data_IF_702841255736
#
_entry.id   IF_702841255736
#
_cell.length_a   1.000
_cell.length_b   1.000
_cell.length_c   1.000
_cell.angle_alpha   90.00
_cell.angle_beta   90.00
_cell.angle_gamma   90.00
#
_symmetry.space_group_name_H-M   'P 1'
#
loop_
_entity.id
_entity.type
_entity.pdbx_description
1 polymer ?
#
# COMPACT_ATOMS: atom_id res chain seq x y z
N UNK A 1 39.54 0.15 35.38
CA UNK A 1 38.27 0.22 35.55
C UNK A 1 37.60 1.41 34.66
N UNK A 2 38.54 2.23 33.82
CA UNK A 2 37.97 3.51 33.13
C UNK A 2 37.51 2.52 31.58
N UNK A 3 37.55 1.74 31.12
CA UNK A 3 37.30 0.99 29.34
C UNK A 3 36.01 0.76 29.79
N UNK A 4 35.06 0.42 30.36
CA UNK A 4 34.09 -0.37 30.49
C UNK A 4 32.57 0.75 30.39
N UNK A 5 32.61 2.33 31.12
CA UNK A 5 31.86 3.15 31.01
C UNK A 5 32.36 4.09 29.78
N UNK A 6 33.10 4.05 28.91
CA UNK A 6 33.30 4.50 27.59
C UNK A 6 32.48 3.58 26.65
N UNK A 7 32.50 2.16 26.45
CA UNK A 7 31.75 1.44 26.00
C UNK A 7 29.91 1.87 26.37
N UNK A 8 29.86 1.63 27.33
CA UNK A 8 28.31 2.53 27.75
C UNK A 8 27.86 3.62 27.08
N UNK A 9 28.71 4.32 27.57
CA UNK A 9 27.90 5.63 26.10
C UNK A 9 28.19 5.25 25.29
N UNK A 10 28.75 4.77 24.24
CA UNK A 10 29.46 4.52 22.79
C UNK A 10 27.65 3.98 22.31
N UNK A 11 27.63 2.72 23.43
CA UNK A 11 26.22 2.12 23.34
C UNK A 11 24.84 3.16 23.55
N UNK A 12 24.59 3.65 24.48
CA UNK A 12 23.61 4.91 25.12
C UNK A 12 23.65 6.06 23.86
N UNK A 13 24.66 6.28 23.16
CA UNK A 13 24.48 7.26 22.04
C UNK A 13 24.22 6.61 20.89
N UNK A 14 24.49 5.60 20.32
CA UNK A 14 24.07 4.86 18.93
C UNK A 14 22.42 4.93 19.42
N UNK A 15 22.29 4.34 20.31
CA UNK A 15 20.45 4.28 20.68
C UNK A 15 19.81 5.17 20.20
N UNK A 16 20.51 6.36 20.95
CA UNK A 16 19.53 7.66 20.66
C UNK A 16 19.59 8.47 19.09
N UNK A 17 21.11 7.85 18.65
CA UNK A 17 21.81 8.31 17.05
C UNK A 17 20.38 8.06 16.27
N UNK A 18 19.78 6.38 16.62
CA UNK A 18 18.99 5.79 15.88
C UNK A 18 17.33 6.26 15.86
N UNK A 19 17.12 6.80 17.28
CA UNK A 19 15.86 7.02 17.93
C UNK A 19 15.89 8.40 16.84
N UNK A 20 16.60 9.32 17.04
CA UNK A 20 16.73 10.85 16.33
C UNK A 20 16.46 10.62 14.79
N UNK A 21 16.80 9.69 14.24
CA UNK A 21 17.39 8.96 12.69
C UNK A 21 15.69 9.17 12.67
N UNK A 22 15.48 7.40 13.29
CA UNK A 22 13.89 7.60 12.86
C UNK A 22 12.52 8.40 13.17
N UNK A 23 13.15 9.24 13.66
CA UNK A 23 12.05 10.16 14.02
C UNK A 23 11.80 11.38 13.13
N UNK A 24 13.44 11.43 12.36
CA UNK A 24 13.62 12.24 11.13
C UNK A 24 12.99 11.68 9.96
N UNK A 25 12.93 10.94 9.91
CA UNK A 25 12.70 9.86 8.29
C UNK A 25 10.92 9.78 8.44
N UNK A 26 10.46 9.09 9.77
CA UNK A 26 9.12 9.62 9.94
C UNK A 26 8.58 10.90 9.86
N UNK A 27 9.04 12.04 10.85
CA UNK A 27 8.37 13.32 10.20
C UNK A 27 8.78 13.66 8.69
N UNK A 28 9.67 13.58 7.91
CA UNK A 28 9.87 13.56 6.79
C UNK A 28 8.76 12.82 5.70
N UNK A 29 8.54 11.64 5.68
CA UNK A 29 7.44 10.78 5.30
C UNK A 29 6.24 11.34 5.82
N UNK A 30 5.73 11.82 7.01
CA UNK A 30 4.41 12.71 6.93
C UNK A 30 4.49 13.94 6.58
N UNK A 31 5.36 14.70 6.15
CA UNK A 31 5.59 16.23 5.73
C UNK A 31 5.17 15.45 4.28
N UNK A 32 5.96 14.55 3.45
CA UNK A 32 5.75 14.38 2.31
C UNK A 32 4.30 13.79 1.78
N UNK A 33 3.05 13.22 2.77
CA UNK A 33 1.91 12.86 2.57
C UNK A 33 1.16 13.74 2.68
N UNK A 34 1.08 14.66 3.56
CA UNK A 34 -0.15 15.58 4.30
C UNK A 34 -0.11 16.60 3.02
N UNK A 35 1.25 17.13 2.33
CA UNK A 35 1.09 18.46 1.81
C UNK A 35 0.50 18.17 0.32
N UNK A 36 0.68 16.65 -0.48
CA UNK A 36 -0.08 16.58 -1.57
C UNK A 36 -1.12 15.91 -1.63
N UNK A 37 -1.41 15.34 -0.28
CA UNK A 37 -2.88 15.20 0.30
C UNK A 37 -4.04 16.22 0.54
N UNK A 38 -3.51 17.56 0.88
CA UNK A 38 -3.94 19.15 1.18
C UNK A 38 -4.27 19.40 -0.42
N UNK A 39 -3.26 18.89 -1.61
CA UNK A 39 -3.17 19.74 -2.60
C UNK A 39 -4.88 19.02 -3.12
N UNK A 40 -4.61 17.44 -3.41
CA UNK A 40 -5.36 16.78 -4.26
C UNK A 40 -6.79 17.36 -3.64
N UNK A 41 -6.93 17.05 -2.32
CA UNK A 41 -8.58 17.46 -1.89
C UNK A 41 -9.04 18.70 -2.07
N UNK A 42 -8.12 19.84 -2.65
CA UNK A 42 -8.38 21.08 -3.06
C UNK A 42 -8.63 21.14 -4.34
N UNK A 43 -8.06 20.53 -5.31
CA UNK A 43 -8.15 19.83 -6.80
C UNK A 43 -9.50 19.56 -6.72
N UNK A 44 -9.44 18.58 -5.69
CA UNK A 44 -11.25 17.46 -6.11
C UNK A 44 -12.54 18.22 -5.67
N UNK A 45 -12.10 19.52 -4.52
CA UNK A 45 -13.07 20.38 -4.43
C UNK A 45 -13.52 21.39 -5.46
N UNK A 46 -12.36 21.80 -5.97
CA UNK A 46 -12.71 22.53 -7.43
C UNK A 46 -13.36 22.16 -8.08
N UNK A 47 -12.87 20.72 -8.92
CA UNK A 47 -13.87 19.94 -9.92
C UNK A 47 -15.48 19.36 -9.11
N UNK A 48 -15.55 19.58 -7.89
CA UNK A 48 -16.64 19.49 -7.20
C UNK A 48 -17.57 20.67 -7.64
N UNK A 49 -16.97 21.92 -7.35
CA UNK A 49 -17.62 22.83 -7.35
C UNK A 49 -18.23 23.72 -9.15
N UNK A 50 -16.82 23.00 -9.98
CA UNK A 50 -17.16 23.30 -11.20
C UNK A 50 -18.05 22.73 -12.06
N UNK A 51 -18.56 21.35 -11.42
CA UNK A 51 -19.92 20.60 -11.81
C UNK A 51 -20.85 21.48 -11.76
N UNK A 52 -21.34 22.31 -12.87
CA UNK A 52 -22.85 22.90 -12.88
C UNK A 52 -23.57 21.59 -12.88
N UNK A 53 -24.25 22.00 -11.83
CA UNK A 53 -26.30 21.22 -11.25
C UNK A 53 -27.00 21.11 -12.50
N UNK A 54 -27.09 20.30 -13.43
CA UNK A 54 -28.12 20.08 -14.07
C UNK A 54 -29.34 19.55 -13.92
N UNK A 55 -30.59 19.72 -13.93
CA UNK A 55 -31.63 19.51 -13.40
C UNK A 55 -31.69 17.90 -13.33
N UNK A 56 -30.75 17.43 -13.94
CA UNK A 56 -31.06 16.09 -14.29
C UNK A 56 -30.35 15.35 -13.21
N UNK A 57 -28.91 15.52 -12.75
CA UNK A 57 -28.31 15.35 -11.62
C UNK A 57 -28.93 15.15 -10.61
N UNK A 58 -29.96 15.65 -10.07
CA UNK A 58 -30.72 15.63 -9.08
C UNK A 58 -31.71 14.72 -8.65
N UNK A 59 -31.98 14.16 -9.74
CA UNK A 59 -33.12 12.54 -9.82
C UNK A 59 -32.25 11.33 -9.84
N UNK A 60 -31.09 11.54 -10.71
CA UNK A 60 -30.51 10.34 -10.65
C UNK A 60 -28.87 10.34 -9.67
N UNK A 61 -28.76 10.89 -9.37
CA UNK A 61 -27.25 11.68 -8.46
C UNK A 61 -26.55 11.10 -9.51
N UNK A 62 -25.63 12.37 -10.08
CA UNK A 62 -24.50 12.24 -10.86
C UNK A 62 -23.31 11.62 -10.98
N UNK A 63 -23.26 10.46 -11.82
CA UNK A 63 -22.11 9.53 -11.69
C UNK A 63 -20.86 10.65 -11.42
N UNK A 64 -20.88 11.72 -12.01
CA UNK A 64 -19.65 12.11 -11.56
C UNK A 64 -19.83 13.30 -10.39
N UNK A 65 -20.32 13.06 -9.95
CA UNK A 65 -20.25 13.31 -8.19
C UNK A 65 -20.03 12.09 -7.12
N UNK A 66 -20.77 10.96 -7.77
CA UNK A 66 -20.10 9.67 -7.54
C UNK A 66 -18.63 9.65 -7.90
N UNK A 67 -18.35 9.29 -8.89
CA UNK A 67 -16.90 9.07 -9.54
C UNK A 67 -15.64 9.98 -8.85
N UNK A 68 -16.01 11.47 -8.69
CA UNK A 68 -15.18 12.40 -7.70
C UNK A 68 -15.27 12.00 -6.49
N UNK A 69 -16.00 11.59 -5.31
CA UNK A 69 -16.17 11.15 -3.61
C UNK A 69 -15.18 10.13 -3.82
N UNK A 70 -15.53 9.09 -5.08
CA UNK A 70 -14.90 7.46 -4.63
C UNK A 70 -13.58 8.03 -4.60
N UNK A 71 -12.71 8.64 -5.67
CA UNK A 71 -11.27 9.14 -6.29
C UNK A 71 -11.23 9.83 -4.80
N UNK A 72 -11.53 10.74 -4.26
CA UNK A 72 -11.66 11.23 -2.83
C UNK A 72 -10.57 10.68 -2.03
N UNK A 73 -11.69 9.46 -1.73
CA UNK A 73 -11.64 8.49 -1.04
C UNK A 73 -10.66 7.82 -1.23
N UNK A 74 -10.34 7.05 -2.12
CA UNK A 74 -9.17 6.17 -2.62
C UNK A 74 -8.06 6.84 -2.46
N UNK A 75 -8.10 8.24 -2.60
CA UNK A 75 -6.68 9.27 -2.70
C UNK A 75 -6.28 9.17 -1.00
N UNK A 76 -7.17 9.26 -0.40
CA UNK A 76 -6.89 9.57 0.98
C UNK A 76 -6.32 8.68 1.74
N UNK A 77 -6.75 7.22 1.40
CA UNK A 77 -6.28 5.80 1.82
C UNK A 77 -4.71 5.94 1.40
N UNK A 78 -4.52 5.54 -0.12
CA UNK A 78 -3.16 5.68 -0.51
C UNK A 78 -2.43 6.45 0.07
N UNK A 79 -2.58 8.19 0.25
CA UNK A 79 -1.79 8.90 0.72
C UNK A 79 -1.53 8.41 2.25
N UNK A 80 -2.30 7.84 2.63
CA UNK A 80 -2.10 7.60 4.61
C UNK A 80 -1.74 6.33 4.95
N UNK A 81 -1.80 5.49 4.08
CA UNK A 81 -1.57 3.90 3.91
C UNK A 81 -0.16 3.99 3.28
N UNK A 82 -0.71 3.66 1.66
CA UNK A 82 0.82 3.22 0.91
C UNK A 82 2.05 4.30 1.50
N UNK A 83 2.01 5.32 0.83
CA UNK A 83 2.93 6.26 1.25
C UNK A 83 3.84 5.97 2.11
N UNK A 84 3.45 6.58 3.35
CA UNK A 84 4.36 6.27 4.65
C UNK A 84 4.74 4.80 4.49
N UNK A 85 4.14 3.75 4.67
CA UNK A 85 4.46 2.66 4.26
C UNK A 85 5.88 2.09 3.44
N UNK A 86 5.63 2.71 2.01
CA UNK A 86 7.25 2.62 1.67
C UNK A 86 8.34 3.37 1.85
N UNK A 87 8.12 4.81 2.28
CA UNK A 87 9.32 5.48 2.70
C UNK A 87 9.63 5.14 4.03
N UNK A 88 8.55 5.07 5.04
CA UNK A 88 8.65 4.63 6.64
C UNK A 88 8.58 3.26 7.04
N UNK A 89 8.38 2.10 5.67
CA UNK A 89 9.39 1.15 5.43
C UNK A 89 10.89 0.72 4.51
N UNK A 90 11.52 1.99 5.35
CA UNK A 90 13.04 2.12 4.82
C UNK A 90 13.23 0.61 6.37
N UNK A 91 12.68 -0.19 6.09
CA UNK A 91 13.75 -1.51 6.95
C UNK A 91 14.66 -1.82 7.03
N UNK A 92 15.37 -1.83 5.90
CA UNK A 92 16.96 -1.93 5.40
C UNK A 92 17.62 -0.80 6.33
N UNK A 93 17.59 0.20 6.74
CA UNK A 93 18.04 1.21 7.48
C UNK A 93 18.91 0.91 8.44
N UNK A 94 17.79 0.16 9.50
CA UNK A 94 18.10 -0.27 10.94
C UNK A 94 19.15 -1.57 10.60
N UNK A 95 19.36 -2.14 9.32
CA UNK A 95 19.92 -3.47 8.87
C UNK A 95 21.56 -2.88 8.61
N UNK A 96 21.46 -2.19 7.72
CA UNK A 96 22.96 -1.30 7.36
C UNK A 96 23.62 -0.76 8.45
N UNK A 97 22.98 -0.07 9.50
CA UNK A 97 23.31 -0.06 11.12
C UNK A 97 24.32 -1.21 11.49
N UNK A 98 23.80 -1.96 11.27
CA UNK A 98 24.27 -3.68 12.09
C UNK A 98 24.71 -3.80 13.92
N UNK A 99 23.93 -3.28 14.46
CA UNK A 99 23.94 -3.14 15.72
C UNK A 99 23.22 -4.56 16.49
N UNK A 100 24.22 -5.17 17.42
CA UNK A 100 24.25 -6.14 17.61
C UNK A 100 22.79 -6.61 18.83
N UNK A 101 21.89 -5.65 18.67
CA UNK A 101 20.74 -5.37 20.11
C UNK A 101 19.49 -5.39 18.87
N UNK A 102 19.24 -6.00 17.67
CA UNK A 102 18.30 -5.81 16.85
C UNK A 102 17.87 -7.41 16.53
N UNK A 103 17.60 -8.25 17.57
CA UNK A 103 17.36 -9.62 16.94
C UNK A 103 15.66 -9.58 16.54
N UNK A 104 15.02 -8.82 17.11
CA UNK A 104 13.44 -8.77 16.37
C UNK A 104 13.13 -7.90 15.32
N UNK A 105 13.81 -6.65 14.87
CA UNK A 105 13.70 -6.50 13.83
C UNK A 105 14.32 -7.22 12.71
N UNK A 106 15.29 -8.03 12.36
CA UNK A 106 15.69 -8.78 11.29
C UNK A 106 14.99 -9.84 11.36
N UNK A 107 14.43 -10.51 12.84
CA UNK A 107 13.54 -11.52 12.46
C UNK A 107 12.08 -10.86 11.20
N UNK A 108 11.24 -9.93 12.14
CA UNK A 108 10.17 -9.21 11.06
C UNK A 108 10.42 -9.09 9.54
N UNK A 109 11.79 -8.58 9.88
CA UNK A 109 11.97 -7.70 7.56
C UNK A 109 12.28 -9.44 7.16
N UNK A 110 12.71 -10.34 7.89
CA UNK A 110 13.09 -11.77 7.08
C UNK A 110 11.68 -12.40 6.84
N UNK A 111 10.56 -12.09 8.14
CA UNK A 111 9.17 -12.83 7.96
C UNK A 111 8.79 -11.97 6.35
N UNK A 112 8.71 -10.85 6.75
CA UNK A 112 8.21 -9.52 5.92
C UNK A 112 8.77 -10.37 4.08
N UNK A 113 9.88 -10.10 4.19
CA UNK A 113 10.35 -10.58 2.87
C UNK A 113 10.08 -11.86 1.90
N UNK A 114 9.85 -12.79 2.93
CA UNK A 114 9.34 -14.01 2.79
C UNK A 114 7.72 -13.80 2.16
N UNK A 115 6.73 -12.96 2.88
CA UNK A 115 5.57 -13.02 2.48
C UNK A 115 5.40 -12.29 1.19
N UNK A 116 6.48 -11.34 1.14
CA UNK A 116 6.01 -10.40 -0.04
C UNK A 116 6.48 -11.15 -1.54
N UNK A 117 7.45 -11.89 -1.25
CA UNK A 117 7.79 -13.01 -2.31
C UNK A 117 6.78 -14.18 -2.44
N UNK A 118 5.76 -14.33 -1.61
CA UNK A 118 4.97 -15.69 -1.88
C UNK A 118 3.82 -14.55 -2.45
N UNK A 119 3.04 -13.50 -1.80
CA UNK A 119 2.14 -12.94 -2.39
C UNK A 119 2.81 -12.16 -4.23
N UNK A 120 3.68 -11.58 -3.99
CA UNK A 120 4.40 -12.01 -5.73
C UNK A 120 4.36 -12.78 -6.42
N UNK A 121 4.06 -13.93 -5.89
CA UNK A 121 4.37 -15.10 -7.00
C UNK A 121 2.74 -16.10 -6.60
N UNK A 122 1.97 -15.16 -6.46
CA UNK A 122 0.08 -15.41 -6.05
C UNK A 122 -0.46 -14.73 -7.11
N UNK A 123 -0.04 -13.02 -7.06
CA UNK A 123 -1.04 -12.42 -7.51
C UNK A 123 -0.83 -12.13 -9.37
N UNK A 124 -0.03 -13.01 -10.65
CA UNK A 124 -0.39 -13.72 -11.63
C UNK A 124 -1.14 -14.74 -11.95
N UNK A 125 -1.15 -15.44 -10.83
CA UNK A 125 -1.95 -16.75 -10.75
C UNK A 125 -3.62 -16.77 -10.60
N UNK A 126 -3.83 -15.31 -9.42
CA UNK A 126 -5.42 -14.40 -9.11
C UNK A 126 -5.87 -13.70 -10.53
N UNK A 127 -4.67 -13.09 -10.75
CA UNK A 127 -4.81 -12.17 -12.40
C UNK A 127 -5.31 -13.21 -13.46
N UNK A 128 -4.70 -14.27 -13.38
CA UNK A 128 -4.77 -15.36 -14.29
C UNK A 128 -6.13 -15.91 -14.21
N UNK A 129 -6.78 -16.28 -13.19
CA UNK A 129 -7.98 -16.52 -12.69
C UNK A 129 -9.36 -15.46 -13.32
N UNK A 130 -9.34 -14.21 -13.30
CA UNK A 130 -9.79 -13.23 -13.18
C UNK A 130 -10.14 -12.63 -14.24
N UNK A 131 -8.53 -12.78 -14.99
CA UNK A 131 -8.99 -12.38 -16.26
C UNK A 131 -9.60 -13.40 -17.80
N UNK A 132 -9.03 -14.86 -17.15
CA UNK A 132 -10.46 -16.26 -17.80
C UNK A 132 -11.79 -15.94 -17.47
N UNK A 133 -11.86 -15.77 -16.22
CA UNK A 133 -13.65 -15.10 -16.00
C UNK A 133 -14.10 -14.36 -16.43
N UNK A 134 -13.48 -12.85 -16.83
CA UNK A 134 -13.79 -11.90 -17.56
C UNK A 134 -13.71 -12.14 -19.21
N UNK A 135 -13.31 -13.15 -20.00
CA UNK A 135 -13.16 -13.19 -20.88
C UNK A 135 -14.40 -14.61 -21.29
N UNK A 136 -14.73 -15.21 -20.65
CA UNK A 136 -15.55 -16.16 -20.66
C UNK A 136 -17.28 -15.68 -20.16
N UNK A 137 -17.55 -14.18 -19.42
CA UNK A 137 -18.35 -13.49 -19.37
C UNK A 137 -18.44 -12.60 -20.87
N UNK A 138 -17.69 -12.19 -21.37
CA UNK A 138 -17.55 -11.06 -22.19
C UNK A 138 -17.37 -11.68 -23.96
N UNK A 139 -16.41 -12.44 -23.76
CA UNK A 139 -15.93 -12.80 -25.05
C UNK A 139 -16.63 -14.23 -25.72
N UNK A 140 -17.66 -14.34 -25.00
CA UNK A 140 -18.59 -16.21 -24.98
C UNK A 140 -17.73 -17.28 -25.02
N UNK A 141 -15.83 -16.88 -24.03
CA UNK A 141 -15.28 -18.19 -24.26
C UNK A 141 -16.02 -19.11 -22.73
N UNK A 142 -15.55 -20.24 -22.82
CA UNK A 142 -16.12 -21.31 -22.11
C UNK A 142 -15.07 -22.22 -21.47
N UNK A 143 -14.34 -21.81 -20.46
CA UNK A 143 -13.05 -22.14 -19.83
C UNK A 143 -13.72 -22.85 -18.09
N UNK A 144 -14.86 -22.18 -18.05
CA UNK A 144 -15.67 -22.66 -16.80
C UNK A 144 -16.47 -23.17 -16.22
N UNK A 145 -17.43 -22.94 -17.63
CA UNK A 145 -18.37 -22.92 -17.98
C UNK A 145 -18.52 -24.75 -18.47
N UNK A 146 -19.30 -25.50 -17.79
CA UNK A 146 -19.38 -26.82 -17.66
C UNK A 146 -20.26 -27.35 -19.11
N UNK A 147 -21.58 -26.28 -19.75
CA UNK A 147 -22.00 -26.47 -20.77
C UNK A 147 -20.94 -25.97 -21.97
N UNK A 148 -20.31 -25.50 -22.55
CA UNK A 148 -19.47 -25.23 -23.29
C UNK A 148 -18.18 -26.21 -22.89
N UNK A 149 -18.06 -27.51 -22.78
CA UNK A 149 -17.13 -28.07 -22.08
C UNK A 149 -15.68 -28.03 -21.38
N UNK A 150 -15.96 -26.51 -20.45
CA UNK A 150 -14.74 -25.98 -19.47
C UNK A 150 -14.90 -27.25 -18.24
N UNK A 151 -14.49 -26.63 -17.05
CA UNK A 151 -14.32 -27.36 -15.83
C UNK A 151 -14.38 -26.60 -14.14
N UNK A 152 -15.63 -26.53 -14.01
CA UNK A 152 -15.81 -24.98 -13.01
C UNK A 152 -14.84 -25.38 -11.71
N UNK A 153 -14.65 -27.20 -11.22
CA UNK A 153 -13.41 -27.00 -10.35
C UNK A 153 -12.08 -26.55 -10.93
N UNK A 154 -12.03 -26.16 -11.66
CA UNK A 154 -10.56 -25.49 -12.39
C UNK A 154 -10.50 -24.20 -11.47
N UNK A 155 -11.44 -23.16 -11.62
CA UNK A 155 -11.58 -22.03 -10.74
C UNK A 155 -11.31 -22.33 -9.19
N UNK A 156 -12.06 -23.60 -8.66
CA UNK A 156 -11.42 -23.67 -7.10
C UNK A 156 -9.78 -23.91 -7.22
N UNK A 157 -9.22 -24.29 -7.88
CA UNK A 157 -7.75 -24.96 -8.14
C UNK A 157 -7.14 -23.53 -8.16
N UNK A 158 -7.86 -22.34 -8.82
CA UNK A 158 -6.71 -21.48 -9.18
C UNK A 158 -6.91 -20.29 -7.96
N UNK A 159 -7.73 -20.31 -7.25
CA UNK A 159 -8.42 -19.11 -5.89
C UNK A 159 -8.47 -19.89 -4.98
#
# INVERSE_FOLDING_TARGET
TYQGCHSIYVFKGIKIDIILFIISEIKKSLLITIIPGIYFCFLQLIEYINSLFTIADSIYGSILIYNSSITNYAFIIISFTVIPFIIGGNFLVPLILGSPDIAYPRINNIILQSSAVLLLLSLPILAGAITILLTDRNLNTSFFDSSGGGDPILYQHLF
#
